data_IF_033145724870
#
_entry.id   IF_033145724870
#
_cell.length_a   1.000
_cell.length_b   1.000
_cell.length_c   1.000
_cell.angle_alpha   90.00
_cell.angle_beta   90.00
_cell.angle_gamma   90.00
#
_symmetry.space_group_name_H-M   'P 1'
#
loop_
_entity.id
_entity.type
_entity.pdbx_description
1 polymer ?
#
# COMPACT_ATOMS: atom_id res chain seq x y z
N UNK A 1 -8.00 -21.08 -12.29
CA UNK A 1 -7.13 -20.71 -11.17
C UNK A 1 -6.81 -19.63 -11.86
N UNK A 2 -7.10 -18.44 -10.76
CA UNK A 2 -6.76 -16.71 -11.51
C UNK A 2 -8.33 -15.99 -10.98
N UNK A 3 -9.13 -16.24 -10.71
CA UNK A 3 -10.37 -15.13 -10.58
C UNK A 3 -10.91 -15.23 -9.13
N UNK A 4 -11.29 -16.22 -8.71
CA UNK A 4 -11.95 -16.84 -7.36
C UNK A 4 -11.14 -17.89 -6.29
N UNK A 5 -9.95 -17.98 -6.50
CA UNK A 5 -9.17 -19.30 -5.72
C UNK A 5 -7.64 -18.62 -5.88
N UNK A 6 -7.62 -17.83 -4.10
CA UNK A 6 -6.29 -17.87 -3.64
C UNK A 6 -6.12 -18.89 -3.17
N UNK A 7 -4.83 -19.41 -3.11
CA UNK A 7 -4.21 -20.56 -2.19
C UNK A 7 -5.18 -20.27 -0.37
N UNK A 8 -4.38 -21.44 0.46
CA UNK A 8 -4.98 -21.90 1.66
C UNK A 8 -4.58 -20.59 2.41
N UNK A 9 -4.28 -19.37 1.92
CA UNK A 9 -3.94 -18.47 2.89
C UNK A 9 -3.95 -16.76 2.32
N UNK A 10 -4.72 -17.32 1.51
CA UNK A 10 -5.57 -15.90 0.96
C UNK A 10 -6.70 -15.01 1.33
N UNK A 11 -6.47 -14.55 2.51
CA UNK A 11 -7.70 -13.65 2.88
C UNK A 11 -7.53 -12.44 2.30
N UNK A 12 -8.71 -11.61 1.34
CA UNK A 12 -9.08 -10.73 1.20
C UNK A 12 -9.89 -10.16 2.33
N UNK A 13 -10.02 -10.51 3.34
CA UNK A 13 -10.86 -9.90 4.78
C UNK A 13 -9.05 -8.76 5.40
N UNK A 14 -8.28 -9.69 4.83
CA UNK A 14 -6.90 -8.81 5.64
C UNK A 14 -5.94 -8.18 4.39
N UNK A 15 -6.44 -8.04 3.51
CA UNK A 15 -5.25 -7.31 2.66
C UNK A 15 -6.10 -5.82 2.55
N UNK A 16 -4.56 -4.86 2.85
CA UNK A 16 -4.83 -3.57 3.16
C UNK A 16 -4.24 -3.01 4.42
N UNK A 17 -3.83 -1.79 4.22
CA UNK A 17 -3.50 -1.06 5.54
C UNK A 17 -4.48 -0.60 6.42
N UNK A 18 -5.35 -0.74 7.44
CA UNK A 18 -6.22 -0.60 7.95
C UNK A 18 -6.30 1.14 8.39
N UNK A 19 -7.40 1.51 8.11
CA UNK A 19 -7.44 3.16 7.78
C UNK A 19 -6.73 3.78 6.82
N UNK A 20 -6.01 3.25 6.14
CA UNK A 20 -5.65 4.01 4.75
C UNK A 20 -6.65 4.20 3.95
N UNK A 21 -6.70 5.76 3.58
CA UNK A 21 -7.55 6.22 2.63
C UNK A 21 -7.00 5.42 1.29
N UNK A 22 -5.78 5.06 1.16
CA UNK A 22 -4.97 5.29 -0.21
C UNK A 22 -3.88 4.37 0.46
N UNK A 23 -2.90 3.16 -0.72
CA UNK A 23 -2.41 2.55 -0.34
C UNK A 23 -1.07 2.54 -1.45
N UNK A 24 0.08 3.46 -1.49
CA UNK A 24 0.60 3.52 -3.15
C UNK A 24 2.10 2.66 -2.77
N UNK A 25 1.75 1.57 -4.03
CA UNK A 25 2.90 0.68 -3.91
C UNK A 25 4.25 1.04 -5.00
N UNK A 26 5.49 0.97 -4.25
CA UNK A 26 6.63 1.40 -5.63
C UNK A 26 7.35 0.28 -5.45
N UNK A 27 7.45 -0.22 -7.17
CA UNK A 27 8.61 -1.48 -7.34
C UNK A 27 8.33 -1.59 -9.18
N UNK A 28 9.56 -1.34 -9.99
CA UNK A 28 9.72 -0.90 -10.94
C UNK A 28 9.43 -2.23 -11.83
N UNK A 29 8.98 -3.22 -11.33
CA UNK A 29 8.74 -4.43 -11.74
C UNK A 29 6.87 -4.93 -11.18
N UNK A 30 5.94 -4.09 -11.23
CA UNK A 30 4.45 -4.16 -10.62
C UNK A 30 4.09 -5.37 -11.51
N UNK A 31 3.20 -6.47 -11.01
CA UNK A 31 2.47 -7.17 -11.61
C UNK A 31 1.18 -6.82 -10.97
N UNK A 32 -0.34 -6.90 -11.12
CA UNK A 32 -1.32 -6.68 -10.85
C UNK A 32 -1.49 -7.75 -9.94
N UNK A 33 -0.92 -8.97 -9.98
CA UNK A 33 -1.25 -9.85 -8.66
C UNK A 33 -0.81 -9.72 -7.09
N UNK A 34 0.40 -8.69 -7.77
CA UNK A 34 1.38 -7.79 -6.61
C UNK A 34 0.67 -7.01 -5.88
N UNK A 35 -0.25 -5.88 -6.18
CA UNK A 35 -1.36 -4.90 -6.11
C UNK A 35 -2.39 -5.56 -5.29
N UNK A 36 -2.98 -6.64 -5.80
CA UNK A 36 -4.43 -7.26 -5.25
C UNK A 36 -3.97 -7.72 -3.75
N UNK A 37 -2.65 -7.57 -3.31
CA UNK A 37 -2.06 -8.62 -1.98
C UNK A 37 -2.14 -7.28 -0.69
N UNK A 38 -2.36 -5.66 -1.67
CA UNK A 38 -2.56 -4.99 -0.67
C UNK A 38 -3.90 -3.85 -0.39
N UNK A 39 -4.98 -4.40 -1.16
CA UNK A 39 -5.74 -3.68 -0.95
C UNK A 39 -6.71 -3.80 -2.19
N UNK A 40 -8.17 -3.43 -1.91
CA UNK A 40 -9.03 -3.38 -2.99
C UNK A 40 -8.19 -2.40 -4.34
N UNK A 41 -8.57 -2.63 -5.49
CA UNK A 41 -8.28 -1.66 -6.67
C UNK A 41 -8.42 -0.73 -6.43
N UNK A 42 -9.42 -0.28 -5.95
CA UNK A 42 -10.16 1.48 -6.40
C UNK A 42 -9.09 2.11 -4.93
N UNK A 43 -8.18 1.33 -4.16
CA UNK A 43 -7.48 1.95 -2.61
C UNK A 43 -5.92 1.34 -3.03
N UNK A 44 -5.80 0.82 -4.05
CA UNK A 44 -4.13 0.68 -4.28
C UNK A 44 -3.83 1.11 -5.41
N UNK A 45 -2.44 1.81 -5.47
CA UNK A 45 -1.94 2.26 -6.65
C UNK A 45 -0.98 1.70 -6.80
N UNK A 46 -0.13 1.62 -8.19
CA UNK A 46 1.26 1.04 -8.54
C UNK A 46 1.81 2.08 -8.97
N UNK A 47 2.95 2.19 -9.09
CA UNK A 47 4.35 3.49 -9.38
C UNK A 47 5.66 2.68 -9.52
N UNK A 48 6.17 2.57 -10.83
CA UNK A 48 7.33 2.25 -10.71
C UNK A 48 8.65 2.90 -11.28
N UNK A 49 8.29 4.19 -10.34
CA UNK A 49 9.52 5.45 -10.58
C UNK A 49 9.11 6.03 -9.22
N UNK A 50 10.07 6.50 -8.16
CA UNK A 50 9.49 7.23 -7.49
C UNK A 50 9.30 8.55 -7.49
N UNK A 51 9.63 9.14 -8.46
CA UNK A 51 9.34 10.59 -8.39
C UNK A 51 7.65 10.49 -9.32
N UNK A 52 6.90 9.68 -9.49
CA UNK A 52 5.58 8.91 -9.57
C UNK A 52 4.93 9.32 -8.28
N UNK A 53 5.83 8.48 -7.23
CA UNK A 53 5.08 8.13 -5.83
C UNK A 53 4.81 9.88 -5.07
N UNK A 54 6.24 10.71 -5.27
CA UNK A 54 6.58 11.95 -4.58
C UNK A 54 5.12 12.80 -5.12
N UNK A 55 5.36 12.36 -6.64
CA UNK A 55 4.12 13.50 -7.36
C UNK A 55 2.68 13.26 -6.62
N UNK A 56 2.71 11.55 -6.79
CA UNK A 56 1.11 11.27 -5.96
C UNK A 56 0.84 11.97 -4.81
N UNK A 57 1.93 11.63 -4.11
CA UNK A 57 1.59 11.97 -2.69
C UNK A 57 1.55 13.54 -2.43
N UNK A 58 2.34 14.50 -3.54
CA UNK A 58 2.58 16.01 -3.39
C UNK A 58 0.92 16.64 -3.62
N UNK A 59 0.61 15.94 -4.63
CA UNK A 59 -0.95 16.10 -5.30
C UNK A 59 -2.24 15.82 -4.39
N UNK A 60 -2.08 15.13 -3.22
CA UNK A 60 -3.11 14.74 -2.48
C UNK A 60 -3.12 15.12 -1.04
N UNK A 61 -1.71 15.65 -1.39
CA UNK A 61 -1.18 16.50 0.43
C UNK A 61 -0.26 17.98 0.08
N UNK A 62 -0.77 18.55 -0.74
CA UNK A 62 0.00 19.88 -1.34
C UNK A 62 1.02 20.68 -0.20
N UNK A 63 0.08 20.60 1.66
CA UNK A 63 1.07 21.54 2.25
C UNK A 63 1.95 20.57 3.16
N UNK A 64 1.57 21.25 4.79
CA UNK A 64 2.40 20.24 5.85
C UNK A 64 2.28 19.20 5.93
N UNK A 65 2.51 17.82 5.05
CA UNK A 65 2.12 17.10 4.88
C UNK A 65 3.30 16.07 6.18
N UNK A 66 2.71 15.49 7.13
CA UNK A 66 4.15 14.76 8.51
C UNK A 66 3.95 13.73 7.53
N UNK A 67 4.86 13.23 7.23
CA UNK A 67 5.47 11.59 6.92
C UNK A 67 6.50 10.83 7.88
N UNK A 68 5.67 9.45 8.71
CA UNK A 68 6.39 8.70 9.31
C UNK A 68 6.95 8.02 8.48
N UNK A 69 8.37 7.57 8.84
CA UNK A 69 9.37 6.61 7.85
C UNK A 69 9.77 5.69 8.78
N UNK A 70 9.43 4.08 8.24
CA UNK A 70 9.97 2.80 8.69
C UNK A 70 10.55 2.04 7.68
N UNK A 71 12.35 2.44 8.07
CA UNK A 71 13.18 1.90 6.73
C UNK A 71 12.68 0.34 6.84
N UNK A 72 12.51 -0.31 7.89
CA UNK A 72 12.04 -1.76 7.61
C UNK A 72 10.81 -2.04 8.17
N UNK A 73 9.47 -2.11 7.61
CA UNK A 73 8.51 -2.87 8.16
C UNK A 73 8.07 -3.92 8.84
N UNK A 74 9.47 -4.82 8.37
CA UNK A 74 9.66 -6.05 8.25
C UNK A 74 9.91 -7.00 10.14
N UNK A 75 10.49 -5.40 10.74
CA UNK A 75 10.95 -5.32 12.40
C UNK A 75 10.12 -4.37 12.83
N UNK A 76 9.53 -3.18 12.24
CA UNK A 76 9.50 -1.83 12.96
C UNK A 76 7.84 -1.86 13.15
N UNK A 77 7.23 -2.35 14.27
CA UNK A 77 5.84 -2.00 14.61
C UNK A 77 5.76 -0.59 14.49
N UNK A 78 4.70 0.35 14.13
CA UNK A 78 4.08 1.14 15.04
C UNK A 78 3.65 1.29 16.27
N UNK A 79 3.64 2.07 17.27
CA UNK A 79 3.26 2.00 18.25
C UNK A 79 1.15 2.32 18.03
N UNK A 80 0.95 1.44 18.99
CA UNK A 80 -0.64 1.47 18.48
C UNK A 80 -1.03 2.63 18.74
N UNK A 81 -1.68 3.27 17.71
CA UNK A 81 -2.26 4.70 17.51
C UNK A 81 -3.72 4.53 18.36
N UNK A 82 -4.06 3.84 19.37
CA UNK A 82 -5.56 3.92 20.28
C UNK A 82 -5.36 4.90 21.21
N UNK A 83 -5.08 6.13 21.23
CA UNK A 83 -5.94 7.25 21.92
C UNK A 83 -6.91 8.06 21.51
#
# INVERSE_FOLDING_TARGET
FGTDYGGKLWNPTKAGVANASKVVVYSEYLSRTDLDRFGPADRVVGYATWEQVIRELRSDYPKDARVAVFPCAAIQCPDNLDS
#
